data_IF_366003698598
#
_entry.id   IF_366003698598
#
_cell.length_a   1.000
_cell.length_b   1.000
_cell.length_c   1.000
_cell.angle_alpha   90.00
_cell.angle_beta   90.00
_cell.angle_gamma   90.00
#
_symmetry.space_group_name_H-M   'P 1'
#
loop_
_entity.id
_entity.type
_entity.pdbx_description
1 polymer ?
#
# COMPACT_ATOMS: atom_id res chain seq x y z
N UNK A 1 -12.05 -20.02 -5.55
CA UNK A 1 -12.46 -19.47 -4.32
C UNK A 1 -11.48 -18.80 -4.07
N UNK A 2 -12.04 -16.96 -3.81
CA UNK A 2 -10.39 -15.94 -3.39
C UNK A 2 -10.09 -15.97 -2.30
N UNK A 3 -8.88 -15.41 -1.36
CA UNK A 3 -8.81 -15.29 -0.01
C UNK A 3 -9.61 -14.54 0.41
N UNK A 4 -10.05 -14.34 1.41
CA UNK A 4 -10.65 -13.34 2.59
C UNK A 4 -10.42 -13.55 4.30
N UNK A 5 -10.94 -12.47 4.68
CA UNK A 5 -10.33 -12.72 6.08
C UNK A 5 -10.73 -13.77 6.88
N UNK A 6 -12.07 -14.09 6.75
CA UNK A 6 -12.53 -15.48 7.82
C UNK A 6 -11.63 -16.19 7.40
N UNK A 7 -11.05 -17.12 6.46
CA UNK A 7 -10.06 -18.24 5.73
C UNK A 7 -8.82 -17.71 6.54
N UNK A 8 -8.33 -16.11 6.79
CA UNK A 8 -6.92 -16.23 7.07
C UNK A 8 -7.08 -16.37 9.00
N UNK A 9 -8.26 -16.33 9.18
CA UNK A 9 -8.64 -16.34 10.74
C UNK A 9 -8.61 -17.88 10.88
N UNK A 10 -9.34 -18.59 10.18
CA UNK A 10 -9.40 -20.45 10.12
C UNK A 10 -8.10 -21.07 10.01
N UNK A 11 -7.25 -20.38 9.33
CA UNK A 11 -6.23 -20.97 8.83
C UNK A 11 -4.91 -20.82 10.12
N UNK A 12 -5.16 -19.64 10.67
CA UNK A 12 -3.82 -18.82 11.79
C UNK A 12 -4.41 -19.91 12.98
N UNK A 13 -5.91 -20.11 13.44
CA UNK A 13 -6.55 -20.84 14.63
C UNK A 13 -6.02 -22.23 14.02
N UNK A 14 -6.25 -22.87 12.96
CA UNK A 14 -5.31 -23.78 13.30
C UNK A 14 -4.21 -24.37 13.02
N UNK A 15 -3.64 -23.38 12.77
CA UNK A 15 -2.04 -23.34 13.25
C UNK A 15 -1.71 -23.40 14.58
N UNK A 16 -2.36 -22.34 15.50
CA UNK A 16 -2.31 -21.88 16.75
C UNK A 16 -2.45 -23.72 17.68
N UNK A 17 -3.86 -24.48 17.44
CA UNK A 17 -3.85 -25.20 18.10
C UNK A 17 -3.35 -26.24 17.82
N UNK A 18 -2.54 -26.30 16.19
CA UNK A 18 -2.02 -27.60 15.72
C UNK A 18 -0.67 -27.10 16.67
N UNK A 19 -0.01 -25.95 16.87
CA UNK A 19 1.21 -26.54 17.82
C UNK A 19 1.23 -25.93 19.00
N UNK A 20 0.48 -25.38 19.70
CA UNK A 20 0.36 -25.29 20.93
C UNK A 20 0.86 -23.75 20.99
N UNK A 21 0.38 -22.70 20.24
CA UNK A 21 1.23 -21.43 19.70
C UNK A 21 -0.42 -20.57 19.64
N UNK A 22 0.59 -18.76 19.60
CA UNK A 22 -0.19 -17.46 19.53
C UNK A 22 0.27 -17.08 18.48
N UNK A 23 0.32 -17.85 17.08
CA UNK A 23 1.30 -16.97 16.08
C UNK A 23 0.26 -15.70 15.63
N UNK A 24 -1.40 -16.07 15.61
CA UNK A 24 -2.13 -14.77 15.35
C UNK A 24 -2.05 -13.73 16.19
N UNK A 25 -2.41 -13.76 17.37
CA UNK A 25 -1.46 -12.54 18.09
C UNK A 25 -0.21 -12.26 18.31
N UNK A 26 0.63 -12.78 17.97
CA UNK A 26 2.45 -12.82 17.67
C UNK A 26 2.27 -11.85 16.63
N UNK A 27 1.63 -12.12 15.47
CA UNK A 27 1.62 -11.48 14.30
C UNK A 27 0.99 -10.15 14.40
N UNK A 28 0.08 -9.89 14.78
CA UNK A 28 -0.97 -8.78 15.07
C UNK A 28 -0.76 -8.12 16.11
N UNK A 29 0.63 -8.11 16.93
CA UNK A 29 1.16 -7.31 17.89
C UNK A 29 2.04 -6.35 17.13
N UNK A 30 1.41 -5.22 17.75
CA UNK A 30 2.00 -3.71 16.76
C UNK A 30 3.77 -3.48 16.86
N UNK A 31 4.10 -4.18 18.35
CA UNK A 31 5.50 -4.06 18.73
C UNK A 31 6.79 -4.97 17.54
N UNK A 32 5.93 -5.98 16.95
CA UNK A 32 6.43 -6.52 16.49
C UNK A 32 6.90 -6.25 14.75
N UNK A 33 5.97 -4.73 14.76
CA UNK A 33 5.73 -4.75 13.47
C UNK A 33 6.93 -4.77 12.61
N UNK A 34 8.31 -4.59 12.62
CA UNK A 34 9.81 -4.28 12.11
C UNK A 34 9.64 -5.83 11.92
N UNK A 35 9.86 -7.02 12.72
CA UNK A 35 10.33 -8.09 12.67
C UNK A 35 9.42 -8.74 11.38
N UNK A 36 8.25 -8.44 11.84
CA UNK A 36 6.97 -9.32 10.65
C UNK A 36 7.23 -9.06 9.56
N UNK A 37 7.57 -6.99 9.36
CA UNK A 37 7.45 -6.85 8.19
C UNK A 37 8.38 -7.24 7.29
N UNK A 38 9.98 -7.45 7.95
CA UNK A 38 10.90 -8.17 7.49
C UNK A 38 11.28 -9.60 6.96
N UNK A 39 10.08 -10.35 7.63
CA UNK A 39 10.07 -11.73 7.18
C UNK A 39 8.78 -11.74 6.11
N UNK A 40 7.99 -11.40 5.85
CA UNK A 40 7.00 -10.88 4.90
C UNK A 40 7.27 -10.78 3.87
N UNK A 41 8.76 -9.33 3.40
CA UNK A 41 9.01 -9.25 2.80
C UNK A 41 9.98 -10.08 1.64
N UNK A 42 9.87 -11.26 2.09
CA UNK A 42 10.22 -12.41 0.79
C UNK A 42 9.62 -13.10 0.11
N UNK A 43 8.27 -12.85 0.64
CA UNK A 43 7.28 -13.17 0.13
C UNK A 43 6.19 -12.47 -0.86
N UNK A 44 6.32 -11.16 -1.13
CA UNK A 44 5.42 -10.13 -1.39
C UNK A 44 5.55 -9.90 -2.82
N UNK A 45 6.70 -10.69 -3.89
CA UNK A 45 6.67 -11.41 -5.01
C UNK A 45 6.07 -13.06 -5.50
N UNK A 46 6.04 -13.69 -4.37
CA UNK A 46 5.37 -14.79 -4.62
C UNK A 46 4.09 -15.14 -4.46
N UNK A 47 3.37 -14.08 -4.02
CA UNK A 47 1.72 -14.28 -3.99
C UNK A 47 1.11 -13.35 -4.81
N UNK A 48 0.06 -13.21 -5.45
CA UNK A 48 -1.02 -12.08 -6.01
C UNK A 48 -1.20 -10.66 -5.27
N UNK A 49 -1.10 -9.61 -5.99
CA UNK A 49 -1.18 -8.34 -5.11
C UNK A 49 -2.46 -8.11 -4.17
N UNK A 50 -3.63 -8.92 -4.91
CA UNK A 50 -4.93 -9.19 -4.46
C UNK A 50 -4.42 -9.51 -2.96
N UNK A 51 -4.14 -11.02 -3.01
CA UNK A 51 -4.12 -12.09 -1.77
C UNK A 51 -3.20 -11.18 -0.59
N UNK A 52 -2.65 -10.70 -1.22
CA UNK A 52 -1.21 -9.58 0.01
C UNK A 52 -1.84 -8.67 0.40
N UNK A 53 -2.54 -7.79 -0.35
CA UNK A 53 -3.25 -6.99 0.00
C UNK A 53 -4.35 -6.86 1.52
N UNK A 54 -5.20 -8.12 1.16
CA UNK A 54 -6.12 -8.78 2.31
C UNK A 54 -5.04 -9.47 3.32
N UNK A 55 -3.68 -10.14 3.28
CA UNK A 55 -2.97 -10.32 4.46
C UNK A 55 -2.43 -9.03 5.45
N UNK A 56 -1.92 -8.17 4.42
CA UNK A 56 -1.37 -7.07 5.27
C UNK A 56 -2.42 -6.01 5.53
N UNK A 57 -4.14 -6.25 5.02
CA UNK A 57 -4.72 -5.44 5.90
C UNK A 57 -5.44 -6.26 7.43
N UNK A 58 -5.24 -7.45 7.40
CA UNK A 58 -5.75 -8.32 8.62
C UNK A 58 -4.28 -7.66 9.21
N UNK A 59 -3.10 -7.87 9.15
CA UNK A 59 -2.17 -7.98 10.05
C UNK A 59 -2.32 -6.87 11.03
N UNK A 60 -2.49 -5.58 10.18
CA UNK A 60 -2.26 -4.44 10.57
C UNK A 60 -3.69 -3.80 10.87
N UNK A 61 -4.68 -4.73 10.87
CA UNK A 61 -6.26 -4.33 11.46
C UNK A 61 -5.99 -3.59 13.20
N UNK A 62 -6.70 -2.29 13.26
CA UNK A 62 -6.53 -2.20 14.72
C UNK A 62 -5.41 -1.39 15.07
N UNK A 63 -4.05 -1.59 14.23
CA UNK A 63 -2.84 -0.78 14.17
C UNK A 63 -2.75 0.49 14.29
N UNK A 64 -1.73 1.10 14.80
CA UNK A 64 -1.70 2.68 15.32
C UNK A 64 -0.94 2.56 13.91
N UNK A 65 -0.83 4.31 13.21
CA UNK A 65 -0.51 4.74 12.28
C UNK A 65 0.91 4.98 12.11
N UNK A 66 1.52 4.75 13.21
CA UNK A 66 2.88 4.64 13.39
C UNK A 66 3.73 3.28 13.35
N UNK A 67 3.10 2.59 13.71
CA UNK A 67 3.23 0.86 13.43
C UNK A 67 2.99 0.36 12.11
N UNK A 68 1.65 1.13 11.26
CA UNK A 68 1.60 1.28 9.85
C UNK A 68 2.44 1.34 9.01
N UNK A 69 3.17 2.32 9.13
CA UNK A 69 4.07 3.33 8.31
C UNK A 69 5.51 2.28 8.65
N UNK A 70 6.05 2.06 9.92
CA UNK A 70 7.08 1.15 10.47
C UNK A 70 6.90 0.04 9.62
N UNK A 71 6.13 -1.14 9.29
CA UNK A 71 5.39 -1.95 8.44
C UNK A 71 5.56 -2.04 7.31
N UNK A 72 5.15 -0.39 6.82
CA UNK A 72 4.98 -0.39 5.34
C UNK A 72 6.14 -0.63 4.67
N UNK A 73 7.05 0.42 6.01
CA UNK A 73 8.83 1.25 5.21
C UNK A 73 9.31 -0.18 5.14
N UNK A 74 9.57 -0.86 5.99
CA UNK A 74 10.44 -2.44 5.70
C UNK A 74 9.95 -3.25 5.09
N UNK A 75 9.07 -3.94 4.78
CA UNK A 75 8.12 -4.31 3.69
C UNK A 75 7.95 -4.11 2.40
N UNK A 76 7.73 -2.82 2.19
CA UNK A 76 7.67 -2.25 0.77
C UNK A 76 8.23 -1.78 0.02
N UNK A 77 8.84 -0.17 1.00
CA UNK A 77 9.02 1.25 0.68
C UNK A 77 10.40 1.51 0.54
N UNK A 78 11.05 0.51 1.14
CA UNK A 78 12.48 0.76 1.27
C UNK A 78 13.05 0.17 -0.23
N UNK A 79 12.44 -1.30 -0.60
CA UNK A 79 12.49 -1.73 -2.10
C UNK A 79 12.04 -1.28 -3.29
N UNK A 80 10.74 -0.23 -2.87
CA UNK A 80 10.31 0.82 -4.13
C UNK A 80 11.03 1.75 -4.19
N UNK A 81 11.78 2.13 -3.29
CA UNK A 81 13.38 2.92 -3.87
C UNK A 81 14.19 2.71 -4.13
N UNK A 82 14.62 0.99 -3.90
CA UNK A 82 15.85 0.40 -4.45
C UNK A 82 15.49 0.27 -6.16
N UNK A 83 14.32 -0.08 -6.64
CA UNK A 83 13.65 -0.56 -7.61
C UNK A 83 13.54 0.69 -8.00
N UNK A 84 13.29 1.84 -8.12
CA UNK A 84 12.69 3.23 -8.70
C UNK A 84 13.91 3.51 -9.41
N UNK A 85 15.37 3.13 -9.61
CA UNK A 85 16.33 3.57 -10.62
C UNK A 85 16.83 2.20 -11.51
N UNK A 86 16.06 0.95 -11.35
CA UNK A 86 16.65 -0.06 -11.90
C UNK A 86 15.66 -0.07 -13.52
N UNK A 87 16.12 -0.49 -14.72
CA UNK A 87 15.43 -0.60 -16.02
C UNK A 87 15.22 -2.10 -16.23
N UNK A 88 15.37 -3.04 -15.43
CA UNK A 88 14.68 -3.99 -16.57
C UNK A 88 13.27 -4.65 -16.39
N UNK A 89 12.69 -5.43 -17.19
CA UNK A 89 11.23 -5.20 -17.21
C UNK A 89 11.00 -5.83 -15.94
N UNK A 90 11.27 -6.94 -15.29
CA UNK A 90 11.20 -7.70 -14.08
C UNK A 90 10.93 -6.52 -12.66
N UNK A 91 11.97 -5.64 -12.84
CA UNK A 91 12.14 -4.71 -11.59
C UNK A 91 11.06 -3.52 -11.67
N UNK A 92 10.80 -3.35 -13.15
CA UNK A 92 9.65 -2.59 -13.36
C UNK A 92 8.31 -3.09 -13.01
N UNK A 93 7.85 -4.32 -13.45
CA UNK A 93 6.95 -5.23 -12.71
C UNK A 93 6.76 -5.12 -11.59
N UNK A 94 8.12 -5.65 -10.89
CA UNK A 94 8.12 -5.96 -9.15
C UNK A 94 7.73 -4.25 -8.60
N UNK A 95 8.08 -3.33 -9.08
CA UNK A 95 7.83 -2.07 -8.66
C UNK A 95 6.02 -1.89 -8.29
N UNK A 96 5.72 -2.15 -9.48
CA UNK A 96 4.01 -1.88 -9.59
C UNK A 96 3.44 -2.50 -9.06
N UNK A 97 4.21 -3.83 -9.13
CA UNK A 97 3.40 -4.75 -8.02
C UNK A 97 3.26 -4.11 -6.17
N UNK A 98 4.43 -4.01 -6.20
CA UNK A 98 4.95 -3.00 -4.46
C UNK A 98 3.94 -1.79 -4.66
N UNK A 99 3.62 -1.26 -5.61
CA UNK A 99 3.29 -0.03 -5.43
C UNK A 99 1.16 -0.41 -5.02
N UNK A 100 1.17 -0.89 -6.28
CA UNK A 100 -0.16 -1.48 -5.51
C UNK A 100 -0.76 -2.09 -4.95
N UNK A 101 0.35 -2.80 -4.11
CA UNK A 101 -0.15 -3.03 -2.35
C UNK A 101 -0.13 -2.21 -1.39
N UNK A 102 0.72 -1.22 -1.92
CA UNK A 102 0.90 0.47 -1.03
C UNK A 102 -0.48 1.00 -0.69
N UNK A 103 -1.11 1.06 -2.07
CA UNK A 103 -2.28 1.30 -2.52
C UNK A 103 -3.69 1.11 -1.98
N UNK A 104 -3.71 -0.30 -1.96
CA UNK A 104 -4.60 -1.59 -1.41
C UNK A 104 -4.67 -1.09 0.20
N UNK A 105 -3.57 -0.60 0.49
CA UNK A 105 -3.54 -0.96 1.91
C UNK A 105 -4.00 0.23 2.42
N UNK A 106 -3.81 1.40 2.02
CA UNK A 106 -4.60 2.96 2.61
C UNK A 106 -5.89 3.00 1.63
N UNK A 107 -6.41 2.40 0.69
CA UNK A 107 -7.44 2.49 -0.39
C UNK A 107 -8.46 3.14 0.26
N UNK A 108 -8.63 2.69 1.70
CA UNK A 108 -10.14 2.69 2.16
C UNK A 108 -9.84 4.02 3.00
N UNK A 109 -8.86 4.43 3.18
CA UNK A 109 -8.12 5.32 4.56
C UNK A 109 -8.66 7.01 4.30
N UNK A 110 -9.01 7.96 5.23
CA UNK A 110 -9.57 9.44 4.74
C UNK A 110 -7.93 9.21 4.03
N UNK A 111 -8.67 11.13 3.32
CA UNK A 111 -7.36 11.46 3.01
C UNK A 111 -6.25 12.09 3.82
N UNK A 112 -6.66 12.50 4.99
CA UNK A 112 -5.63 12.88 6.22
C UNK A 112 -4.89 11.76 6.44
N UNK A 113 -5.30 10.72 6.40
CA UNK A 113 -4.17 9.64 7.10
C UNK A 113 -3.42 9.22 5.95
N UNK A 114 -4.01 9.39 4.71
CA UNK A 114 -3.10 9.07 3.52
C UNK A 114 -1.79 10.21 2.86
N UNK A 115 -2.48 11.05 3.89
CA UNK A 115 -1.73 12.45 3.19
C UNK A 115 -0.12 12.01 4.28
N UNK A 116 -0.37 11.81 5.72
CA UNK A 116 0.34 11.53 6.83
C UNK A 116 1.60 10.28 7.00
N UNK A 117 0.90 9.36 6.33
CA UNK A 117 1.46 8.65 5.78
C UNK A 117 2.96 8.47 4.33
N UNK A 118 2.51 9.10 3.91
CA UNK A 118 3.08 9.63 2.32
C UNK A 118 4.22 10.25 2.98
N UNK A 119 3.71 11.19 3.65
CA UNK A 119 4.75 12.30 4.02
C UNK A 119 6.12 11.27 4.98
N UNK A 120 5.41 10.65 5.65
CA UNK A 120 6.08 9.52 6.48
C UNK A 120 6.66 8.56 6.06
N UNK A 121 6.85 7.98 4.96
CA UNK A 121 7.03 6.98 3.75
C UNK A 121 8.15 7.36 3.08
N UNK A 122 7.75 8.44 2.53
CA UNK A 122 8.72 9.45 1.70
C UNK A 122 9.78 10.45 2.30
N UNK A 123 10.08 10.87 2.99
CA UNK A 123 10.78 11.28 3.94
C UNK A 123 11.80 11.20 3.65
N UNK A 124 12.67 10.22 2.96
CA UNK A 124 14.18 10.12 2.50
C UNK A 124 14.01 9.81 0.76
N UNK A 125 13.21 9.90 0.55
CA UNK A 125 13.04 9.88 -1.15
C UNK A 125 13.37 11.83 -1.94
N UNK A 126 13.82 11.41 -3.00
CA UNK A 126 14.03 12.70 -3.73
C UNK A 126 13.15 13.10 -3.92
N UNK A 127 12.69 14.19 -4.98
CA UNK A 127 11.52 14.19 -5.71
C UNK A 127 10.81 13.59 -6.89
N UNK A 128 12.05 13.03 -7.42
CA UNK A 128 11.25 12.24 -8.70
C UNK A 128 10.93 11.04 -7.85
N UNK A 129 11.22 10.56 -7.01
CA UNK A 129 10.99 9.35 -6.53
C UNK A 129 9.82 9.06 -5.75
N UNK A 130 9.41 10.69 -5.43
CA UNK A 130 8.33 11.12 -4.31
C UNK A 130 7.02 10.85 -5.84
N UNK A 131 7.65 11.48 -6.77
CA UNK A 131 6.68 11.57 -7.92
C UNK A 131 6.30 10.43 -8.35
N UNK A 132 7.05 9.43 -8.80
CA UNK A 132 7.22 8.54 -9.44
C UNK A 132 6.05 7.46 -8.45
N UNK A 133 6.72 7.26 -7.07
CA UNK A 133 5.80 6.39 -5.91
C UNK A 133 4.41 7.07 -5.75
N UNK A 134 4.16 8.14 -6.21
CA UNK A 134 2.61 8.97 -5.58
C UNK A 134 1.68 8.87 -6.86
N UNK A 135 2.31 9.21 -7.88
CA UNK A 135 1.89 8.88 -9.43
C UNK A 135 1.05 7.72 -9.02
N UNK A 136 1.97 6.44 -9.18
CA UNK A 136 1.45 4.85 -8.87
C UNK A 136 0.61 4.63 -8.12
N UNK A 137 0.58 5.43 -6.85
CA UNK A 137 -0.18 4.95 -5.49
C UNK A 137 -1.44 5.55 -5.75
N UNK A 138 -1.54 6.93 -6.39
CA UNK A 138 -2.83 7.71 -6.27
C UNK A 138 -3.66 7.48 -7.03
N UNK A 139 -3.02 7.19 -8.85
CA UNK A 139 -4.10 6.67 -10.09
C UNK A 139 -5.25 6.02 -9.36
N UNK A 140 -5.37 5.11 -8.65
CA UNK A 140 -6.40 4.16 -8.41
C UNK A 140 -7.61 4.82 -7.51
N UNK A 141 -7.39 6.29 -7.09
CA UNK A 141 -8.31 6.76 -6.24
C UNK A 141 -9.28 7.60 -7.04
N UNK A 142 -10.70 7.85 -6.82
CA UNK A 142 -11.48 8.57 -7.16
C UNK A 142 -10.88 10.42 -7.49
N UNK A 143 -11.41 10.85 -8.38
CA UNK A 143 -10.96 12.47 -8.65
C UNK A 143 -10.78 13.07 -7.33
N UNK A 144 -12.36 13.05 -6.96
CA UNK A 144 -12.09 13.66 -5.58
C UNK A 144 -11.42 13.71 -4.38
N UNK A 145 -11.37 12.76 -4.03
CA UNK A 145 -10.11 11.75 -3.19
C UNK A 145 -9.05 12.39 -3.68
N UNK A 146 -8.23 12.44 -4.79
CA UNK A 146 -6.77 12.65 -5.26
C UNK A 146 -7.34 13.61 -4.96
N UNK A 147 -7.65 14.70 -5.04
CA UNK A 147 -8.16 16.40 -5.41
C UNK A 147 -8.13 16.93 -3.74
N UNK A 148 -8.25 16.21 -2.84
CA UNK A 148 -8.41 15.91 -1.57
C UNK A 148 -7.30 16.13 -0.67
N UNK A 149 -6.43 15.08 -1.36
CA UNK A 149 -5.01 14.17 -0.65
C UNK A 149 -4.07 15.10 -1.38
N UNK A 150 -4.06 16.19 -2.28
CA UNK A 150 -3.14 16.60 -2.96
C UNK A 150 -3.17 18.59 -2.18
N UNK A 151 -4.63 18.40 -2.04
CA UNK A 151 -4.90 20.12 -1.36
C UNK A 151 -3.95 19.78 0.56
N UNK A 152 -3.97 18.58 0.45
CA UNK A 152 -3.02 18.92 1.90
C UNK A 152 -1.97 18.78 1.91
N UNK A 153 -1.16 18.02 0.79
CA UNK A 153 0.23 17.74 0.05
C UNK A 153 0.98 19.10 -0.31
N UNK A 154 -0.44 19.66 -0.49
CA UNK A 154 0.47 21.17 -1.17
C UNK A 154 1.85 21.78 -0.46
N UNK A 155 1.32 22.25 0.83
CA UNK A 155 2.00 22.98 1.96
C UNK A 155 3.09 21.67 2.74
N UNK A 156 2.91 20.14 2.43
CA UNK A 156 3.32 19.57 3.05
C UNK A 156 4.90 18.83 2.43
N UNK A 157 5.14 19.01 1.22
CA UNK A 157 5.88 18.13 0.37
C UNK A 157 6.77 19.75 -0.65
N UNK A 158 7.67 19.53 -1.39
CA UNK A 158 9.05 20.36 -1.86
C UNK A 158 7.82 20.54 -3.06
N UNK A 159 8.14 21.85 -3.70
CA UNK A 159 7.35 22.72 -4.20
C UNK A 159 7.61 22.10 -5.83
N UNK A 160 8.92 21.34 -5.53
CA UNK A 160 8.73 20.33 -7.28
C UNK A 160 8.11 19.53 -7.63
N UNK A 161 8.01 18.75 -6.22
CA UNK A 161 7.07 17.32 -6.49
C UNK A 161 5.62 17.67 -6.24
N UNK A 162 5.45 18.74 -5.98
CA UNK A 162 4.23 19.30 -5.86
C UNK A 162 3.69 19.61 -7.35
N UNK A 163 4.27 20.50 -7.92
CA UNK A 163 4.42 21.10 -9.16
C UNK A 163 3.93 19.81 -10.35
N UNK A 164 4.95 19.14 -10.18
CA UNK A 164 4.61 17.44 -10.93
C UNK A 164 3.61 17.10 -10.80
N UNK A 165 3.23 16.09 -9.58
CA UNK A 165 1.77 16.00 -9.53
C UNK A 165 0.47 16.31 -10.04
N UNK A 166 0.39 17.65 -9.71
CA UNK A 166 -0.46 18.77 -9.52
C UNK A 166 -0.84 18.62 -11.21
N UNK A 167 0.03 18.85 -12.27
CA UNK A 167 0.57 18.36 -13.60
C UNK A 167 -0.15 17.26 -14.21
N UNK A 168 0.41 15.99 -13.48
CA UNK A 168 0.65 15.16 -13.78
C UNK A 168 -1.61 14.70 -13.11
N UNK A 169 -2.10 15.13 -12.65
CA UNK A 169 -3.26 14.41 -12.10
C UNK A 169 -4.90 15.22 -12.67
N UNK A 170 -4.00 16.97 -12.93
CA UNK A 170 -5.17 17.77 -13.95
C UNK A 170 -4.56 17.47 -15.49
N UNK A 171 -4.10 16.91 -15.78
CA UNK A 171 -4.14 17.00 -17.31
C UNK A 171 -4.93 16.03 -17.87
N UNK A 172 -5.37 16.08 -18.84
CA UNK A 172 -6.94 15.69 -19.85
C UNK A 172 -6.31 13.88 -20.01
N UNK A 173 -5.23 13.65 -20.31
CA UNK A 173 -4.64 12.32 -20.60
C UNK A 173 -4.81 11.39 -19.23
N UNK A 174 -4.55 11.99 -17.70
CA UNK A 174 -5.15 11.63 -16.69
C UNK A 174 -6.67 11.04 -16.95
N UNK A 175 -7.03 12.00 -17.28
CA UNK A 175 -8.52 11.99 -16.95
C UNK A 175 -9.08 10.41 -18.03
N UNK A 176 -8.68 10.35 -19.24
CA UNK A 176 -8.87 9.57 -20.25
C UNK A 176 -7.80 8.03 -19.98
N UNK A 177 -6.95 8.04 -19.12
CA UNK A 177 -6.48 6.83 -18.97
C UNK A 177 -6.87 5.86 -17.62
N UNK A 178 -7.82 6.67 -16.84
CA UNK A 178 -8.14 6.12 -15.55
C UNK A 178 -9.09 5.46 -16.32
N UNK A 179 -10.10 5.80 -17.30
CA UNK A 179 -11.13 4.96 -17.57
C UNK A 179 -10.52 3.56 -18.36
N UNK A 180 -9.26 3.36 -18.33
CA UNK A 180 -8.64 2.40 -19.18
C UNK A 180 -8.11 1.44 -17.97
N UNK A 181 -8.18 1.71 -16.30
CA UNK A 181 -7.19 0.92 -15.61
C UNK A 181 -8.51 -0.01 -14.97
N UNK A 182 -8.49 -1.47 -15.71
CA UNK A 182 -9.59 -2.13 -15.62
C UNK A 182 -9.28 -3.04 -14.37
N UNK A 183 -9.72 -2.89 -13.37
CA UNK A 183 -9.56 -3.37 -11.73
C UNK A 183 -10.13 -4.57 -12.13
N UNK A 184 -9.41 -6.20 -11.63
CA UNK A 184 -10.04 -6.99 -11.72
C UNK A 184 -10.96 -6.79 -10.42
N UNK A 185 -12.35 -8.25 -10.51
CA UNK A 185 -12.94 -7.82 -9.44
C UNK A 185 -12.31 -8.82 -7.60
N UNK A 186 -11.02 -9.12 -8.39
CA UNK A 186 -9.91 -9.61 -7.19
C UNK A 186 -9.68 -8.45 -6.49
N UNK A 187 -9.05 -7.63 -7.01
CA UNK A 187 -8.30 -6.12 -6.58
C UNK A 187 -9.49 -4.96 -6.17
N UNK A 188 -10.67 -5.05 -6.81
CA UNK A 188 -11.90 -4.26 -6.09
C UNK A 188 -12.02 -5.00 -4.77
N UNK A 189 -12.06 -5.69 -4.52
CA UNK A 189 -12.13 -6.80 -3.11
C UNK A 189 -11.20 -6.46 -2.37
N UNK A 190 -10.03 -6.93 -2.52
CA UNK A 190 -8.92 -6.53 -1.71
C UNK A 190 -8.81 -4.94 -1.18
N UNK A 191 -8.48 -4.37 -2.03
CA UNK A 191 -9.09 -3.06 -1.55
C UNK A 191 -10.02 -2.51 -0.81
N UNK A 192 -11.59 -2.97 -1.15
CA UNK A 192 -12.52 -2.83 -0.12
C UNK A 192 -13.08 -3.39 1.48
N UNK A 193 -11.98 -4.68 1.75
CA UNK A 193 -11.63 -5.06 2.69
C UNK A 193 -11.47 -4.06 4.18
N UNK A 194 -12.47 -4.31 4.81
CA UNK A 194 -12.62 -3.05 5.73
C UNK A 194 -13.98 -2.82 5.96
N UNK A 195 -15.30 -2.85 4.95
CA UNK A 195 -16.57 -2.00 5.06
C UNK A 195 -17.87 -3.15 5.52
N UNK A 196 -17.36 -4.04 6.26
CA UNK A 196 -18.27 -5.40 6.85
C UNK A 196 -18.23 -4.59 7.86
N UNK A 197 -19.14 -3.65 8.14
CA UNK A 197 -19.47 -3.33 9.55
C UNK A 197 -20.31 -3.96 10.66
#
# INVERSE_FOLDING_TARGET
MGLCLDKIEESIAYMDETYDANFGDWIRNEDNARIVAYNMRKYVDCYKPSDFIIVVKWIVKDWTLKSIIIFSKKMLIEDLKALGFRKTDDDKSKYNRRAKIVSGLVYTWNPVFITEFVISVTRSFTPNEKCRLLTNMLEIFEPKKISEILSQLETKIDQRTWNELFKTFNADSFKTSKQRIKRTASMLRAYNIGHSS
#
